data_IF_739605980613
#
_entry.id   IF_739605980613
#
_cell.length_a   1.000
_cell.length_b   1.000
_cell.length_c   1.000
_cell.angle_alpha   90.00
_cell.angle_beta   90.00
_cell.angle_gamma   90.00
#
_symmetry.space_group_name_H-M   'P 1'
#
loop_
_entity.id
_entity.type
_entity.pdbx_description
1 polymer ?
#
# COMPACT_ATOMS: atom_id res chain seq x y z
N UNK A 1 -11.25 -17.27 8.83
CA UNK A 1 -11.20 -16.49 7.38
C UNK A 1 -12.60 -15.08 7.29
N UNK A 2 -12.21 -13.74 6.70
CA UNK A 2 -13.34 -12.78 6.65
C UNK A 2 -13.64 -12.54 4.60
N UNK A 3 -13.46 -13.68 3.92
CA UNK A 3 -13.71 -13.50 2.75
C UNK A 3 -13.50 -11.84 2.12
N UNK A 4 -11.91 -11.66 2.89
CA UNK A 4 -11.65 -10.16 2.64
C UNK A 4 -10.50 -10.62 1.81
N UNK A 5 -10.53 -9.60 0.64
CA UNK A 5 -9.56 -9.70 -0.22
C UNK A 5 -8.06 -9.45 -0.16
N UNK A 6 -6.80 -10.49 0.27
CA UNK A 6 -5.61 -9.99 0.22
C UNK A 6 -4.89 -9.90 -0.26
N UNK A 7 -3.49 -8.97 -1.02
CA UNK A 7 -2.80 -9.29 -1.71
C UNK A 7 -1.37 -9.01 -1.69
N UNK A 8 -0.11 -9.35 -2.26
CA UNK A 8 0.88 -8.37 -1.87
C UNK A 8 1.11 -7.24 -3.06
N UNK A 9 1.58 -6.34 -3.13
CA UNK A 9 1.88 -4.89 -3.95
C UNK A 9 3.13 -4.45 -3.78
N UNK A 10 3.63 -3.85 -4.91
CA UNK A 10 4.88 -3.54 -4.93
C UNK A 10 6.37 -4.30 -4.16
N UNK A 11 6.11 -5.30 -5.15
CA UNK A 11 7.49 -6.19 -4.46
C UNK A 11 8.77 -5.86 -5.11
N UNK A 12 9.52 -5.52 -3.95
CA UNK A 12 11.10 -4.87 -4.41
C UNK A 12 12.11 -6.32 -3.89
N UNK A 13 12.27 -7.04 -4.60
CA UNK A 13 13.63 -7.35 -4.56
C UNK A 13 14.70 -6.76 -4.31
N UNK A 14 15.38 -7.21 -3.26
CA UNK A 14 16.80 -5.85 -2.88
C UNK A 14 16.39 -5.04 -2.12
N UNK A 15 15.01 -5.01 -1.65
CA UNK A 15 14.02 -3.25 -1.83
C UNK A 15 14.79 -3.29 -0.23
N UNK A 16 14.35 -1.87 -0.08
CA UNK A 16 14.16 -1.29 1.42
C UNK A 16 12.74 -0.90 1.48
N UNK A 17 12.07 -1.18 2.76
CA UNK A 17 11.38 -0.33 3.63
C UNK A 17 11.76 1.55 4.02
N UNK A 18 10.73 2.09 3.56
CA UNK A 18 11.11 3.60 3.52
C UNK A 18 9.80 4.29 4.59
N UNK A 19 9.79 5.27 4.85
CA UNK A 19 8.51 5.75 5.48
C UNK A 19 8.19 6.76 4.69
N UNK A 20 6.60 6.33 4.63
CA UNK A 20 5.80 7.51 3.48
C UNK A 20 4.68 8.81 4.27
N UNK A 21 4.88 10.16 3.67
CA UNK A 21 4.04 10.90 4.92
C UNK A 21 2.72 11.17 4.26
N UNK A 22 1.93 11.56 4.75
CA UNK A 22 0.36 11.65 4.29
C UNK A 22 0.02 12.82 4.67
N UNK A 23 0.70 13.88 5.67
CA UNK A 23 0.41 14.79 5.61
C UNK A 23 -0.27 15.19 7.51
N UNK A 24 0.04 16.71 8.15
CA UNK A 24 -0.67 16.19 9.85
C UNK A 24 -0.02 15.49 10.39
N UNK A 25 1.29 15.16 10.36
CA UNK A 25 2.39 14.47 11.27
C UNK A 25 2.23 12.74 11.28
N UNK A 26 1.14 12.75 10.29
CA UNK A 26 0.76 11.19 10.09
C UNK A 26 1.47 10.62 8.99
N UNK A 27 2.08 9.01 9.09
CA UNK A 27 2.60 8.36 8.12
C UNK A 27 2.80 6.85 8.01
N UNK A 28 3.25 6.21 7.09
CA UNK A 28 3.10 4.81 7.28
C UNK A 28 4.58 4.69 6.46
N UNK A 29 4.55 3.12 5.95
CA UNK A 29 5.93 2.83 5.66
C UNK A 29 5.44 2.52 4.07
N UNK A 30 6.61 2.49 3.28
CA UNK A 30 6.35 1.72 1.90
C UNK A 30 7.65 0.91 1.23
N UNK A 31 7.49 0.37 -0.10
CA UNK A 31 8.92 0.19 -0.42
C UNK A 31 9.82 0.68 -1.63
N UNK A 32 10.53 0.22 -1.66
CA UNK A 32 11.66 0.45 -2.97
C UNK A 32 12.88 0.02 -3.27
N UNK A 33 12.61 -0.13 -4.51
CA UNK A 33 14.42 -0.56 -4.74
C UNK A 33 15.06 0.68 -5.73
N UNK A 34 16.35 0.08 -5.21
CA UNK A 34 17.71 0.87 -6.03
C UNK A 34 18.59 -0.01 -6.99
N UNK A 35 18.60 0.85 -7.70
CA UNK A 35 19.70 0.18 -9.03
C UNK A 35 20.70 -0.27 -8.52
N UNK A 36 21.80 1.26 -7.77
CA UNK A 36 22.91 0.42 -7.32
C UNK A 36 23.44 0.07 -6.03
N UNK A 37 22.36 -0.17 -4.92
CA UNK A 37 22.62 -0.53 -3.98
C UNK A 37 21.34 -1.68 -3.66
N UNK A 38 21.65 -2.87 -2.87
CA UNK A 38 20.70 -4.15 -2.71
C UNK A 38 21.11 -3.91 -1.76
N UNK A 39 19.68 -4.57 -0.76
CA UNK A 39 19.77 -5.16 0.60
C UNK A 39 19.72 -6.40 0.31
N UNK A 40 19.44 -7.58 1.42
CA UNK A 40 19.78 -8.87 1.79
C UNK A 40 17.78 -9.58 1.28
N UNK A 41 17.22 -8.15 1.31
CA UNK A 41 15.63 -8.81 1.66
C UNK A 41 14.89 -8.46 0.62
N UNK A 42 13.65 -9.24 0.03
CA UNK A 42 12.28 -8.62 -0.19
C UNK A 42 11.42 -8.07 0.33
N UNK A 43 10.89 -7.11 -0.02
CA UNK A 43 10.44 -6.30 0.76
C UNK A 43 8.91 -6.15 -0.51
N UNK A 44 7.40 -6.06 0.51
CA UNK A 44 6.86 -6.11 -0.50
C UNK A 44 5.41 -5.65 0.50
N UNK A 45 3.70 -4.74 0.36
CA UNK A 45 3.00 -4.57 0.67
C UNK A 45 2.31 -5.48 0.99
N UNK A 46 1.58 -6.08 2.03
CA UNK A 46 0.43 -7.11 2.12
C UNK A 46 -0.72 -6.21 2.46
N UNK A 47 -1.64 -6.34 1.44
CA UNK A 47 -2.84 -5.28 1.65
C UNK A 47 -4.39 -6.13 2.05
N UNK A 48 -4.96 -6.40 3.12
CA UNK A 48 -6.08 -6.72 3.35
C UNK A 48 -7.33 -5.22 2.75
N UNK A 49 -8.13 -5.63 1.75
CA UNK A 49 -9.09 -4.89 0.92
C UNK A 49 -10.30 -4.87 2.05
N UNK A 50 -10.21 -3.68 2.80
CA UNK A 50 -11.63 -3.50 3.28
C UNK A 50 -12.53 -2.53 2.37
N UNK A 51 -13.85 -3.33 2.59
CA UNK A 51 -14.84 -2.46 2.22
C UNK A 51 -16.03 -1.53 3.39
N UNK A 52 -16.42 -0.64 3.17
CA UNK A 52 -16.93 -0.36 4.49
C UNK A 52 -17.99 0.10 3.90
N UNK A 53 -19.40 -0.42 4.46
CA UNK A 53 -20.79 0.28 4.51
C UNK A 53 -21.42 1.20 4.72
N UNK A 54 -22.74 2.01 4.83
CA UNK A 54 -23.18 2.68 6.16
C UNK A 54 -23.64 1.53 7.25
N UNK A 55 -23.09 2.85 8.35
CA UNK A 55 -23.02 4.27 8.24
C UNK A 55 -21.66 4.77 7.66
N UNK A 56 -20.42 4.28 8.08
CA UNK A 56 -19.28 5.04 7.46
C UNK A 56 -18.90 4.12 5.99
N UNK A 57 -19.15 5.16 5.34
CA UNK A 57 -19.05 5.10 3.42
C UNK A 57 -17.18 5.16 3.42
N UNK A 58 -16.99 6.49 4.41
CA UNK A 58 -15.31 7.02 4.15
C UNK A 58 -14.65 6.17 4.49
N UNK A 59 -14.11 5.19 3.61
CA UNK A 59 -12.45 4.41 3.51
C UNK A 59 -11.41 5.52 3.50
N UNK A 60 -11.10 6.25 3.45
CA UNK A 60 -10.07 7.16 4.09
C UNK A 60 -9.92 7.67 4.95
N UNK A 61 -11.03 8.61 6.13
CA UNK A 61 -11.10 8.96 7.80
C UNK A 61 -10.42 7.47 7.83
N UNK A 62 -11.47 6.18 7.92
CA UNK A 62 -11.17 5.20 8.86
C UNK A 62 -9.70 4.28 8.47
N UNK A 63 -8.35 4.47 7.44
CA UNK A 63 -7.55 4.26 7.14
C UNK A 63 -6.62 5.32 7.80
N UNK A 64 -6.95 6.38 8.07
CA UNK A 64 -6.56 7.44 8.36
C UNK A 64 -6.27 7.54 10.22
N UNK A 65 -7.21 6.85 10.18
CA UNK A 65 -7.33 6.65 11.76
C UNK A 65 -6.60 5.76 12.35
N UNK A 66 -6.69 4.93 11.58
CA UNK A 66 -5.59 3.82 11.95
C UNK A 66 -3.73 3.86 11.49
N UNK A 67 -3.79 4.38 10.86
CA UNK A 67 -2.85 5.22 10.83
C UNK A 67 -2.22 6.10 11.89
N UNK A 68 -2.57 6.82 12.33
CA UNK A 68 -2.61 7.91 13.39
C UNK A 68 -2.39 6.85 14.67
N UNK A 69 -3.24 5.68 14.87
CA UNK A 69 -3.29 4.62 15.96
C UNK A 69 -1.88 4.74 16.18
N UNK A 70 -1.51 3.49 15.17
CA UNK A 70 -0.22 3.23 14.68
C UNK A 70 0.84 3.83 14.98
N UNK A 71 1.31 5.14 14.63
CA UNK A 71 2.11 6.67 14.60
C UNK A 71 2.11 6.52 16.11
N UNK A 72 1.05 6.43 16.98
CA UNK A 72 0.87 6.66 18.49
C UNK A 72 1.94 6.07 19.40
N UNK A 73 0.96 4.61 18.86
CA UNK A 73 1.62 3.22 19.47
C UNK A 73 3.79 3.49 19.31
N UNK A 74 3.75 3.88 18.02
CA UNK A 74 5.25 3.47 17.88
C UNK A 74 6.01 4.79 18.21
N UNK A 75 5.34 5.67 19.17
CA UNK A 75 5.93 6.58 19.80
C UNK A 75 6.81 7.61 18.30
N UNK A 76 5.91 8.20 17.16
CA UNK A 76 6.22 8.64 15.91
C UNK A 76 7.14 7.93 15.19
N UNK A 77 7.34 6.58 15.17
CA UNK A 77 7.68 5.86 14.38
C UNK A 77 7.20 4.47 13.99
N UNK A 78 7.38 4.19 12.77
CA UNK A 78 6.57 2.76 12.08
C UNK A 78 6.64 1.41 13.34
N UNK A 79 5.90 0.75 13.35
CA UNK A 79 6.10 0.17 14.33
C UNK A 79 6.79 -1.50 13.17
N UNK A 80 7.37 -2.11 14.24
CA UNK A 80 7.83 -3.75 13.73
C UNK A 80 8.03 -4.26 14.36
N UNK A 81 6.98 -5.38 13.54
CA UNK A 81 7.05 -6.71 14.53
C UNK A 81 7.61 -8.27 13.87
N UNK A 82 7.68 -8.99 14.49
CA UNK A 82 8.15 -10.37 13.90
C UNK A 82 7.12 -11.01 13.49
N UNK A 83 6.79 -11.38 12.50
CA UNK A 83 5.49 -12.45 12.21
C UNK A 83 5.92 -13.76 13.32
N UNK A 84 6.24 -14.16 14.15
CA UNK A 84 6.37 -14.80 15.18
C UNK A 84 5.55 -14.46 16.46
N UNK A 85 6.00 -13.32 16.54
CA UNK A 85 5.69 -12.66 18.32
C UNK A 85 4.08 -12.18 17.70
N UNK A 86 3.56 -11.90 16.62
CA UNK A 86 2.00 -11.67 16.40
C UNK A 86 1.58 -13.62 16.54
N UNK A 87 1.79 -14.41 15.70
CA UNK A 87 1.59 -15.80 16.00
C UNK A 87 1.39 -15.56 17.44
N UNK A 88 2.28 -15.44 18.31
CA UNK A 88 2.33 -15.95 19.99
C UNK A 88 1.68 -14.74 20.80
N UNK A 89 0.93 -13.99 20.12
CA UNK A 89 0.11 -12.38 20.83
C UNK A 89 0.99 -12.17 21.63
N UNK A 90 2.77 -11.25 21.15
CA UNK A 90 3.43 -10.69 21.81
C UNK A 90 4.20 -9.58 20.84
N UNK A 91 4.74 -8.83 22.20
CA UNK A 91 5.16 -7.59 21.10
C UNK A 91 6.68 -7.94 21.31
N UNK A 92 7.06 -7.22 19.79
CA UNK A 92 8.39 -7.86 19.34
C UNK A 92 9.25 -6.65 20.03
N UNK A 93 10.84 -7.24 20.77
CA UNK A 93 11.67 -6.19 21.12
C UNK A 93 12.82 -5.88 20.39
N UNK A 94 13.69 -5.92 20.40
CA UNK A 94 15.23 -5.29 19.73
C UNK A 94 16.33 -6.89 19.99
N UNK A 95 15.87 -7.55 21.11
CA UNK A 95 16.54 -8.50 22.04
C UNK A 95 16.24 -9.11 20.79
N UNK A 96 14.69 -9.81 20.15
CA UNK A 96 14.03 -10.78 19.80
C UNK A 96 14.23 -10.76 18.46
N UNK A 97 13.69 -9.54 17.58
CA UNK A 97 14.45 -9.16 16.22
C UNK A 97 16.03 -9.15 15.76
N UNK A 98 16.93 -9.02 16.76
CA UNK A 98 18.78 -9.32 16.98
C UNK A 98 18.77 -11.03 16.76
N UNK A 99 17.70 -11.82 17.36
CA UNK A 99 17.91 -13.15 17.28
C UNK A 99 17.41 -13.33 16.63
N UNK A 100 17.15 -13.14 15.06
CA UNK A 100 16.19 -13.56 13.72
C UNK A 100 17.26 -13.70 12.83
N UNK A 101 16.83 -14.30 11.58
CA UNK A 101 18.04 -14.30 10.42
C UNK A 101 17.77 -13.10 9.89
N UNK A 102 16.21 -12.50 9.64
CA UNK A 102 16.21 -11.21 8.78
C UNK A 102 16.64 -10.09 9.88
N UNK A 103 16.97 -8.66 9.22
CA UNK A 103 17.63 -7.71 9.65
C UNK A 103 16.85 -6.36 9.29
N UNK A 104 15.99 -5.72 10.08
CA UNK A 104 15.14 -4.51 9.32
C UNK A 104 16.14 -3.95 8.26
N UNK A 105 15.40 -3.53 7.26
CA UNK A 105 16.15 -2.03 6.44
C UNK A 105 16.15 -1.16 6.39
N UNK A 106 14.77 -0.74 7.10
CA UNK A 106 14.29 0.57 8.06
C UNK A 106 14.73 0.74 9.50
N UNK A 107 15.52 1.31 9.56
CA UNK A 107 16.38 1.24 11.45
C UNK A 107 15.29 2.30 11.95
N UNK A 108 14.98 3.46 11.78
CA UNK A 108 14.04 3.93 12.26
C UNK A 108 12.71 4.32 12.56
N UNK A 109 12.77 2.70 13.50
CA UNK A 109 11.27 2.60 13.75
C UNK A 109 10.98 1.23 15.40
N UNK A 110 10.22 1.36 16.07
CA UNK A 110 9.84 0.81 16.94
C UNK A 110 9.33 -0.44 16.85
N UNK A 111 10.29 -1.68 17.61
CA UNK A 111 9.35 -2.63 18.11
C UNK A 111 8.53 -2.73 18.90
N UNK A 112 7.38 -3.18 18.32
CA UNK A 112 5.77 -3.09 19.53
C UNK A 112 4.68 -4.15 18.77
N UNK A 113 3.73 -4.00 19.15
CA UNK A 113 2.93 -4.89 18.66
C UNK A 113 1.44 -3.98 18.00
N UNK A 114 1.54 -4.70 16.59
CA UNK A 114 0.52 -3.71 15.55
C UNK A 114 -0.53 -4.71 15.70
N UNK A 115 -1.27 -5.64 16.75
CA UNK A 115 -2.60 -5.78 16.99
C UNK A 115 -2.85 -4.87 17.58
N UNK A 116 -2.59 -4.34 18.34
CA UNK A 116 -3.22 -3.21 19.24
C UNK A 116 -3.75 -1.94 18.76
N UNK A 117 -2.94 -1.81 17.37
CA UNK A 117 -3.73 -0.65 16.50
C UNK A 117 -4.58 -1.29 15.60
N UNK A 118 -4.45 -2.73 15.06
CA UNK A 118 -5.23 -3.18 14.13
C UNK A 118 -6.27 -3.95 14.36
N UNK A 119 -7.49 -3.86 13.81
CA UNK A 119 -8.92 -4.48 14.59
C UNK A 119 -8.46 -6.49 14.09
N UNK A 120 -9.01 -7.10 14.82
CA UNK A 120 -8.60 -8.52 14.77
C UNK A 120 -9.11 -9.36 13.25
N UNK A 121 -9.83 -9.03 12.40
CA UNK A 121 -10.13 -8.92 11.44
C UNK A 121 -8.79 -8.85 10.37
N UNK A 122 -8.36 -7.48 9.84
CA UNK A 122 -7.21 -7.06 9.62
C UNK A 122 -5.94 -8.15 10.16
N UNK A 123 -5.48 -8.27 11.13
CA UNK A 123 -4.97 -9.33 11.92
C UNK A 123 -4.91 -10.73 11.40
N UNK A 124 -6.20 -11.32 11.43
CA UNK A 124 -6.92 -12.46 11.26
C UNK A 124 -6.30 -12.58 9.61
N UNK A 125 -6.57 -12.11 8.60
CA UNK A 125 -6.70 -11.82 7.00
C UNK A 125 -4.73 -11.59 6.84
N UNK A 126 -4.34 -10.58 7.70
CA UNK A 126 -2.41 -10.73 7.17
C UNK A 126 -2.44 -12.63 7.76
N UNK A 127 -2.47 -13.12 8.61
CA UNK A 127 -2.07 -14.46 9.53
C UNK A 127 -2.50 -15.09 8.08
N UNK A 128 -3.91 -15.34 7.89
CA UNK A 128 -4.22 -16.52 7.04
C UNK A 128 -4.00 -16.44 5.58
N UNK A 129 -3.61 -15.25 5.42
CA UNK A 129 -3.00 -14.75 3.96
C UNK A 129 -1.20 -14.93 4.05
N UNK A 130 -0.65 -14.90 4.52
CA UNK A 130 0.76 -14.90 4.84
C UNK A 130 1.06 -15.98 4.92
N UNK A 131 0.52 -17.17 5.36
CA UNK A 131 0.12 -19.10 5.31
C UNK A 131 0.11 -19.35 4.18
N UNK A 132 -1.07 -18.60 3.64
CA UNK A 132 -1.13 -19.41 2.27
C UNK A 132 -0.01 -18.66 1.12
N UNK A 133 0.27 -17.98 1.64
CA UNK A 133 0.97 -17.14 0.20
C UNK A 133 2.39 -18.05 0.42
N UNK A 134 3.06 -18.77 2.06
CA UNK A 134 4.39 -19.83 2.24
C UNK A 134 3.73 -20.99 0.85
N UNK A 135 3.10 -21.18 0.71
CA UNK A 135 2.78 -22.45 -0.47
C UNK A 135 2.80 -22.00 -1.77
N UNK A 136 3.48 -20.71 -2.28
CA UNK A 136 3.79 -20.02 -2.97
C UNK A 136 5.04 -19.88 -2.85
N UNK A 137 5.42 -19.25 -2.26
CA UNK A 137 6.67 -18.56 -1.56
C UNK A 137 7.30 -18.87 -0.83
N UNK A 138 7.91 -20.29 -0.02
CA UNK A 138 8.49 -20.81 1.21
C UNK A 138 9.05 -20.01 2.11
N UNK A 139 9.18 -20.35 3.28
CA UNK A 139 9.56 -18.89 4.28
C UNK A 139 8.82 -17.69 4.17
N UNK A 140 7.93 -17.57 3.58
CA UNK A 140 7.57 -16.28 4.23
C UNK A 140 6.47 -16.18 5.30
N UNK A 141 6.13 -16.76 5.46
CA UNK A 141 5.66 -17.60 7.02
C UNK A 141 6.34 -17.89 7.93
N UNK A 142 7.73 -17.52 8.11
CA UNK A 142 8.62 -17.35 9.19
C UNK A 142 8.65 -16.75 10.37
N UNK A 143 8.68 -17.23 11.42
CA UNK A 143 9.37 -16.90 12.69
C UNK A 143 10.08 -15.57 12.60
N UNK A 144 10.72 -15.45 11.69
CA UNK A 144 11.68 -14.05 11.37
C UNK A 144 11.49 -13.25 10.28
N UNK A 145 10.33 -13.50 9.97
CA UNK A 145 9.36 -12.36 8.90
C UNK A 145 9.28 -11.24 9.62
N UNK A 146 9.90 -10.11 9.34
CA UNK A 146 9.71 -9.03 9.68
C UNK A 146 8.46 -7.93 8.78
N UNK A 147 7.55 -7.20 10.01
CA UNK A 147 5.75 -6.81 9.63
C UNK A 147 6.62 -5.13 9.71
N UNK A 148 6.39 -4.20 9.34
CA UNK A 148 6.23 -2.90 9.32
C UNK A 148 4.96 -2.47 9.50
N UNK A 149 4.47 -1.68 10.18
CA UNK A 149 3.56 -0.93 9.86
C UNK A 149 3.10 0.66 10.74
N UNK A 150 2.20 1.77 10.05
CA UNK A 150 1.44 0.80 8.91
C UNK A 150 1.41 0.90 7.84
N UNK A 151 1.02 0.41 6.52
CA UNK A 151 1.29 0.65 5.04
C UNK A 151 -0.26 0.59 4.79
N UNK A 152 -0.95 1.74 4.35
CA UNK A 152 -1.86 1.84 4.18
C UNK A 152 -2.25 2.90 2.66
N UNK A 153 -2.96 2.23 1.65
CA UNK A 153 -3.38 2.62 0.25
C UNK A 153 -4.54 3.13 0.27
N UNK A 154 -4.81 4.82 0.43
CA UNK A 154 -5.99 5.78 -0.07
C UNK A 154 -6.37 5.55 -1.11
N UNK A 155 -7.41 4.73 -1.89
CA UNK A 155 -7.88 4.68 -2.70
C UNK A 155 -9.66 4.35 -3.19
N UNK A 156 -10.11 5.50 -2.64
CA UNK A 156 -11.59 6.22 -2.26
C UNK A 156 -11.74 6.84 -3.75
N UNK A 157 -11.32 7.31 -4.30
CA UNK A 157 -11.54 8.01 -5.62
C UNK A 157 -11.45 7.22 -6.76
N UNK A 158 -12.67 7.32 -7.60
CA UNK A 158 -12.89 6.96 -8.99
C UNK A 158 -13.82 7.68 -9.30
N UNK A 159 -12.90 8.87 -10.28
CA UNK A 159 -14.50 10.02 -10.52
C UNK A 159 -14.94 8.91 -12.33
N UNK A 160 -16.25 9.06 -12.30
CA UNK A 160 -16.62 8.62 -13.36
C UNK A 160 -16.17 9.20 -14.80
N UNK A 161 -16.15 8.80 -15.67
CA UNK A 161 -15.78 9.88 -16.82
C UNK A 161 -16.04 9.06 -18.00
N UNK A 162 -15.75 9.69 -19.34
CA UNK A 162 -16.32 8.70 -20.39
C UNK A 162 -14.95 7.62 -21.04
N UNK A 163 -14.93 7.70 -22.47
CA UNK A 163 -13.72 6.78 -22.93
C UNK A 163 -12.84 7.53 -23.21
N UNK A 164 -13.01 8.94 -23.67
CA UNK A 164 -11.61 9.98 -23.75
C UNK A 164 -11.36 10.42 -22.03
N UNK A 165 -11.89 9.95 -21.05
CA UNK A 165 -11.17 10.32 -19.63
C UNK A 165 -12.00 11.55 -19.42
N UNK A 166 -13.01 11.97 -20.09
CA UNK A 166 -13.44 13.20 -20.00
C UNK A 166 -14.21 13.27 -18.82
N UNK A 167 -14.71 14.48 -17.93
CA UNK A 167 -15.50 14.55 -16.65
C UNK A 167 -17.26 14.50 -17.38
N UNK A 168 -17.70 13.64 -16.77
CA UNK A 168 -19.47 13.68 -17.13
C UNK A 168 -20.10 14.73 -16.90
N UNK A 169 -19.58 15.40 -16.09
CA UNK A 169 -20.69 16.78 -15.04
C UNK A 169 -19.88 18.45 -15.65
N UNK A 170 -18.67 18.04 -16.36
CA UNK A 170 -17.89 19.68 -16.57
C UNK A 170 -17.58 19.43 -17.93
N UNK A 171 -17.70 20.21 -18.92
CA UNK A 171 -16.91 20.53 -19.54
C UNK A 171 -16.11 21.03 -20.19
N UNK A 172 -15.09 20.36 -20.71
CA UNK A 172 -13.75 20.94 -20.70
C UNK A 172 -12.01 20.34 -19.80
N UNK A 173 -12.89 19.58 -19.29
CA UNK A 173 -12.14 18.80 -17.87
C UNK A 173 -11.88 17.15 -18.05
N UNK A 174 -10.23 17.23 -17.96
CA UNK A 174 -10.35 15.73 -18.75
C UNK A 174 -9.21 14.96 -16.94
N UNK A 175 -9.66 14.01 -16.95
CA UNK A 175 -9.48 13.38 -15.46
C UNK A 175 -8.56 11.76 -15.72
N UNK A 176 -7.19 11.84 -16.15
CA UNK A 176 -6.30 10.84 -15.82
C UNK A 176 -5.73 11.07 -14.63
N UNK A 177 -4.47 9.50 -14.75
CA UNK A 177 -3.44 9.02 -13.74
C UNK A 177 -4.50 8.46 -12.39
N UNK A 178 -3.40 8.28 -11.23
CA UNK A 178 -3.86 7.50 -10.36
C UNK A 178 -4.59 8.38 -9.66
N UNK A 179 -4.63 9.53 -9.15
CA UNK A 179 -5.09 10.50 -8.33
C UNK A 179 -6.49 10.26 -8.43
N UNK A 180 -6.88 10.30 -9.87
CA UNK A 180 -8.62 10.41 -10.04
C UNK A 180 -9.22 9.29 -9.94
N UNK A 181 -8.73 7.79 -9.99
CA UNK A 181 -8.77 6.39 -9.80
C UNK A 181 -8.65 5.52 -11.25
N UNK A 182 -8.37 5.74 -12.07
CA UNK A 182 -8.90 5.75 -13.73
C UNK A 182 -7.62 5.01 -14.29
N UNK A 183 -6.42 4.82 -13.44
CA UNK A 183 -5.18 4.22 -13.58
C UNK A 183 -4.69 3.75 -12.29
N UNK A 184 -3.42 2.74 -12.30
CA UNK A 184 -2.65 2.56 -11.82
C UNK A 184 -1.41 2.02 -11.89
N UNK A 185 0.02 2.60 -11.22
CA UNK A 185 1.24 2.73 -11.42
C UNK A 185 1.52 3.70 -13.15
N UNK A 186 2.66 3.55 -13.06
CA UNK A 186 3.60 4.44 -13.79
C UNK A 186 3.30 4.75 -15.47
N UNK A 187 3.25 2.86 -15.84
CA UNK A 187 2.56 2.90 -17.14
C UNK A 187 1.49 2.68 -17.58
N UNK A 188 0.30 3.10 -16.49
CA UNK A 188 -1.40 2.97 -16.71
C UNK A 188 -1.54 4.68 -16.39
N UNK A 189 -1.03 5.40 -16.01
CA UNK A 189 -0.77 6.79 -15.80
C UNK A 189 -0.63 7.53 -16.84
N UNK A 190 0.53 7.23 -17.30
CA UNK A 190 1.31 7.64 -18.64
C UNK A 190 0.30 7.20 -19.79
N UNK A 191 -0.37 6.19 -19.81
CA UNK A 191 -1.18 5.50 -20.98
C UNK A 191 -2.78 6.37 -20.84
N UNK A 192 -3.18 6.55 -19.53
CA UNK A 192 -4.52 7.92 -19.45
C UNK A 192 -3.80 9.00 -19.70
N UNK A 193 -2.74 9.70 -19.49
CA UNK A 193 -2.73 10.66 -20.02
C UNK A 193 -2.14 10.91 -21.96
N UNK A 194 -2.13 10.27 -22.75
CA UNK A 194 -2.22 9.90 -23.75
C UNK A 194 -3.81 9.66 -24.25
N UNK A 195 -4.55 9.00 -23.71
CA UNK A 195 -6.06 8.89 -23.70
C UNK A 195 -6.70 10.46 -23.83
N UNK A 196 -6.40 10.91 -22.57
CA UNK A 196 -6.95 12.22 -22.62
C UNK A 196 -6.51 13.53 -23.08
N UNK A 197 -5.35 13.54 -24.04
CA UNK A 197 -4.74 14.07 -25.37
C UNK A 197 -5.34 13.83 -25.89
N UNK A 198 -5.70 12.67 -26.53
CA UNK A 198 -6.50 12.14 -27.55
C UNK A 198 -8.10 12.81 -27.75
N UNK A 199 -8.50 12.83 -26.31
CA UNK A 199 -9.62 13.63 -26.13
C UNK A 199 -10.06 15.35 -26.36
N UNK A 200 -8.80 15.77 -26.13
CA UNK A 200 -8.55 16.94 -26.08
C UNK A 200 -8.43 17.36 -27.68
N UNK A 201 -7.47 16.84 -28.50
CA UNK A 201 -7.52 17.16 -29.81
C UNK A 201 -8.28 16.71 -30.69
N UNK A 202 -9.32 16.09 -30.20
CA UNK A 202 -10.54 15.74 -30.97
C UNK A 202 -11.95 16.71 -30.66
N UNK A 203 -11.72 17.32 -29.59
CA UNK A 203 -12.61 18.72 -29.12
C UNK A 203 -12.30 19.54 -30.11
N UNK A 204 -10.80 19.65 -30.27
CA UNK A 204 -10.46 21.08 -30.83
C UNK A 204 -10.43 20.62 -32.76
N UNK A 205 -10.72 19.59 -33.25
CA UNK A 205 -11.07 19.27 -34.42
C UNK A 205 -10.07 18.55 -34.93
N UNK A 206 -9.17 18.40 -34.36
CA UNK A 206 -7.81 17.98 -34.87
C UNK A 206 -7.93 15.79 -35.17
N UNK A 207 -7.11 15.72 -36.20
CA UNK A 207 -7.19 14.55 -36.38
C UNK A 207 -5.90 13.56 -35.62
N UNK A 208 -6.07 13.07 -34.31
CA UNK A 208 -4.70 12.91 -33.75
C UNK A 208 -4.16 11.51 -34.24
N UNK A 209 -4.51 10.89 -35.30
CA UNK A 209 -4.17 9.97 -36.26
C UNK A 209 -3.28 10.33 -36.90
N UNK A 210 -3.15 11.74 -37.56
CA UNK A 210 -2.48 12.23 -38.00
C UNK A 210 -0.75 12.03 -37.14
N UNK A 211 -0.84 12.13 -36.04
CA UNK A 211 0.66 13.02 -35.16
C UNK A 211 0.85 11.27 -34.86
N UNK A 212 0.55 10.33 -35.41
CA UNK A 212 1.08 8.94 -34.79
C UNK A 212 1.78 8.38 -35.83
N UNK A 213 1.95 9.04 -37.09
CA UNK A 213 2.86 8.51 -38.13
C UNK A 213 4.21 8.63 -38.22
#
# INVERSE_FOLDING_TARGET
SYDDFVRTFCTNPGGFVVREYYGDSIFGVNGHAMKKYTSRNTDFAFLVTIKLTEPLENTTIYGMRLAQLTNTLGGGKPLLQRLGDIIRHQRSTWERIRRSYISPTLKNVTPGDISMAYPARIMTDIREGLEALDKVIPGVYSDSTLIYAPEIKFYAIKIKTDKFLRSINLKNLFLAGDGVGVSRGIVGAAATGIIASMGILKDEGIDYKELLK
#
